data_IF_012660679943
#
_entry.id   IF_012660679943
#
_cell.length_a   1.000
_cell.length_b   1.000
_cell.length_c   1.000
_cell.angle_alpha   90.00
_cell.angle_beta   90.00
_cell.angle_gamma   90.00
#
_symmetry.space_group_name_H-M   'P 1'
#
loop_
_entity.id
_entity.type
_entity.pdbx_description
1 polymer ?
#
# COMPACT_ATOMS: atom_id res chain seq x y z
N UNK A 1 1.79 26.44 17.97
CA UNK A 1 0.57 25.51 17.61
C UNK A 1 0.75 25.26 16.11
N UNK A 2 1.41 24.60 15.06
CA UNK A 2 1.34 23.91 13.64
C UNK A 2 -0.66 24.03 13.69
N UNK A 3 -1.15 24.64 12.86
CA UNK A 3 -2.62 24.22 13.06
C UNK A 3 -2.68 23.85 11.90
N UNK A 4 -2.16 23.67 10.74
CA UNK A 4 -2.10 23.25 9.33
C UNK A 4 -2.00 21.10 9.09
N UNK A 5 -2.37 20.91 9.39
CA UNK A 5 -1.95 19.04 9.28
C UNK A 5 -1.17 18.32 8.21
N UNK A 6 -0.38 19.24 6.90
CA UNK A 6 0.19 18.77 6.16
C UNK A 6 1.44 19.17 6.96
N UNK A 7 1.55 20.71 7.41
CA UNK A 7 3.57 20.81 7.87
C UNK A 7 3.22 20.08 9.30
N UNK A 8 2.41 19.90 10.25
CA UNK A 8 2.08 18.81 11.41
C UNK A 8 2.79 17.36 10.64
N UNK A 9 2.02 16.97 9.39
CA UNK A 9 3.24 15.86 8.92
C UNK A 9 4.55 15.81 8.90
N UNK A 10 5.19 17.30 7.77
CA UNK A 10 6.19 17.25 7.16
C UNK A 10 6.96 17.00 8.83
N UNK A 11 6.63 17.98 9.28
CA UNK A 11 7.88 18.21 11.01
C UNK A 11 7.37 16.87 11.28
N UNK A 12 6.59 15.76 11.75
CA UNK A 12 6.92 14.54 12.38
C UNK A 12 7.92 13.71 11.40
N UNK A 13 7.90 14.07 10.09
CA UNK A 13 9.03 13.27 9.17
C UNK A 13 10.04 13.76 9.56
N UNK A 14 10.41 14.99 9.83
CA UNK A 14 11.34 15.47 10.01
C UNK A 14 12.03 15.27 11.50
N UNK A 15 11.45 14.44 12.27
CA UNK A 15 11.94 14.23 13.82
C UNK A 15 11.59 15.50 14.53
N UNK A 16 10.69 16.37 13.83
CA UNK A 16 10.61 17.48 15.19
C UNK A 16 9.29 17.16 15.71
N UNK A 17 8.78 18.12 17.11
CA UNK A 17 8.37 17.74 17.96
C UNK A 17 7.25 18.54 17.61
N UNK A 18 5.66 17.88 17.50
CA UNK A 18 4.44 18.37 17.08
C UNK A 18 3.60 18.22 18.66
N UNK A 19 2.50 19.16 18.61
CA UNK A 19 1.40 19.24 19.77
C UNK A 19 0.58 18.16 19.61
N UNK A 20 0.39 16.75 20.16
CA UNK A 20 -0.50 15.60 19.82
C UNK A 20 0.51 14.70 18.72
N UNK A 21 0.01 13.22 19.22
CA UNK A 21 -0.23 12.79 17.46
C UNK A 21 -0.87 12.67 16.65
N UNK A 22 -0.57 12.56 14.88
CA UNK A 22 -1.62 12.46 14.42
C UNK A 22 -1.89 11.11 13.96
N UNK A 23 -3.16 10.89 13.99
CA UNK A 23 -4.95 9.93 13.94
C UNK A 23 -4.65 9.55 12.71
N UNK A 24 -5.08 8.43 12.09
CA UNK A 24 -5.93 8.42 10.95
C UNK A 24 -6.40 6.28 11.22
N UNK A 25 -7.50 6.58 10.58
CA UNK A 25 -8.03 5.29 10.91
C UNK A 25 -8.83 4.44 9.78
N UNK A 26 -8.24 3.12 9.47
CA UNK A 26 -9.10 2.30 8.13
C UNK A 26 -8.96 1.18 7.98
N UNK A 27 -10.21 1.28 7.14
CA UNK A 27 -11.18 -0.51 6.86
C UNK A 27 -11.27 -0.58 5.80
N UNK A 28 -12.02 -2.07 5.43
CA UNK A 28 -12.41 -1.78 4.03
C UNK A 28 -13.88 -1.79 4.09
N UNK A 29 -14.55 -0.51 3.02
CA UNK A 29 -15.80 -1.03 2.39
C UNK A 29 -16.57 -1.82 2.33
N UNK A 30 -17.87 -1.51 2.74
CA UNK A 30 -18.92 -2.46 1.88
C UNK A 30 -18.44 -2.60 0.33
N UNK A 31 -18.95 -4.14 -0.49
CA UNK A 31 -18.28 -3.97 -1.86
C UNK A 31 -18.73 -3.07 -2.49
N UNK A 32 -20.19 -2.73 -2.02
CA UNK A 32 -21.34 -1.77 -2.72
C UNK A 32 -20.57 -0.04 -2.90
N UNK A 33 -19.47 -0.08 -2.03
CA UNK A 33 -18.60 1.02 -1.91
C UNK A 33 -16.97 1.30 -2.47
N UNK A 34 -16.93 0.01 -2.87
CA UNK A 34 -15.44 -0.20 -3.44
C UNK A 34 -15.35 1.05 -4.61
N UNK A 35 -15.52 1.30 -5.34
CA UNK A 35 -15.57 2.54 -6.62
C UNK A 35 -16.57 3.23 -6.89
N UNK A 36 -16.59 4.20 -7.65
CA UNK A 36 -17.13 4.72 -8.20
C UNK A 36 -17.81 6.09 -7.13
N UNK A 37 -18.97 6.30 -7.13
CA UNK A 37 -19.93 7.87 -6.65
C UNK A 37 -20.21 7.42 -5.30
N UNK A 38 -19.82 6.01 -5.18
CA UNK A 38 -20.51 5.28 -3.73
C UNK A 38 -19.32 5.28 -2.62
N UNK A 39 -17.78 4.96 -3.43
CA UNK A 39 -16.80 5.04 -2.83
C UNK A 39 -16.67 6.32 -2.47
N UNK A 40 -16.62 7.64 -2.82
CA UNK A 40 -16.64 9.04 -2.87
C UNK A 40 -17.46 9.71 -1.87
N UNK A 41 -18.85 9.15 -1.51
CA UNK A 41 -19.56 9.59 -0.74
C UNK A 41 -19.16 8.83 0.69
N UNK A 42 -18.90 7.47 0.39
CA UNK A 42 -18.73 6.93 1.98
C UNK A 42 -17.62 7.51 2.84
N UNK A 43 -16.64 7.66 1.74
CA UNK A 43 -15.00 8.58 2.63
C UNK A 43 -15.53 10.17 3.04
N UNK A 44 -16.77 10.39 2.14
CA UNK A 44 -16.59 12.16 2.70
C UNK A 44 -17.60 11.89 4.04
N UNK A 45 -18.88 10.73 3.80
CA UNK A 45 -19.43 10.62 5.37
C UNK A 45 -18.56 10.02 6.56
N UNK A 46 -17.62 9.04 6.22
CA UNK A 46 -16.23 8.97 6.96
C UNK A 46 -15.74 9.86 7.55
N UNK A 47 -15.16 10.91 7.14
CA UNK A 47 -14.59 12.64 7.10
C UNK A 47 -15.21 13.10 8.05
N UNK A 48 -17.00 13.23 7.61
CA UNK A 48 -17.45 13.81 8.81
C UNK A 48 -17.30 13.58 10.26
N UNK A 49 -17.85 12.09 10.31
CA UNK A 49 -17.85 11.21 10.98
C UNK A 49 -16.53 11.22 12.38
N UNK A 50 -15.70 10.85 11.59
CA UNK A 50 -14.23 10.70 12.14
C UNK A 50 -13.51 11.82 12.26
N UNK A 51 -13.28 12.42 11.35
CA UNK A 51 -12.32 13.92 11.24
C UNK A 51 -10.94 13.18 11.30
N UNK A 52 -10.15 12.45 10.91
CA UNK A 52 -8.51 12.22 11.41
C UNK A 52 -7.54 13.27 10.91
N UNK A 53 -6.69 12.94 11.39
CA UNK A 53 -5.77 13.88 10.94
C UNK A 53 -4.68 13.72 9.58
N UNK A 54 -5.25 12.24 9.12
CA UNK A 54 -4.76 11.62 8.26
C UNK A 54 -5.68 10.95 7.32
N UNK A 55 -6.05 10.79 6.32
CA UNK A 55 -7.10 9.98 5.53
C UNK A 55 -6.26 9.32 4.84
N UNK A 56 -6.19 8.28 4.39
CA UNK A 56 -5.94 6.71 3.79
C UNK A 56 -7.41 6.86 2.49
N UNK A 57 -7.15 6.87 0.97
CA UNK A 57 -8.28 6.49 0.67
C UNK A 57 -8.36 4.72 0.28
N UNK A 58 -9.90 4.25 0.87
CA UNK A 58 -9.72 2.68 0.77
C UNK A 58 -10.62 2.10 0.03
N UNK A 59 -10.42 2.84 -1.69
CA UNK A 59 -11.02 2.23 -2.31
C UNK A 59 -10.54 1.22 -2.71
N UNK A 60 -11.44 0.13 -3.38
CA UNK A 60 -10.56 -1.30 -4.18
C UNK A 60 -10.71 -1.13 -5.49
N UNK A 61 -9.52 -0.77 -6.34
CA UNK A 61 -9.22 -1.12 -7.55
C UNK A 61 -8.09 -2.21 -7.79
N UNK A 62 -8.69 -2.98 -9.00
CA UNK A 62 -7.88 -4.25 -8.89
C UNK A 62 -6.93 -4.54 -10.18
N UNK A 63 -6.17 -4.66 -9.66
CA UNK A 63 -5.12 -4.70 -11.24
C UNK A 63 -5.45 -5.92 -12.41
N UNK A 64 -5.23 -5.56 -13.45
CA UNK A 64 -5.60 -6.51 -15.07
C UNK A 64 -4.07 -6.78 -15.57
N UNK A 65 -4.16 -7.90 -15.60
CA UNK A 65 -3.05 -8.74 -16.35
C UNK A 65 -3.21 -8.65 -18.18
N UNK A 66 -2.44 -8.25 -18.83
CA UNK A 66 -2.07 -8.21 -19.83
C UNK A 66 -2.52 -9.55 -21.16
N UNK A 67 -2.71 -10.80 -20.53
CA UNK A 67 -3.06 -12.07 -20.57
C UNK A 67 -3.45 -13.30 -19.66
N UNK A 68 -4.49 -14.03 -19.34
CA UNK A 68 -4.36 -14.89 -18.13
C UNK A 68 -3.15 -15.39 -17.94
N UNK A 69 -3.06 -16.07 -17.13
CA UNK A 69 -1.73 -17.01 -16.30
C UNK A 69 -2.53 -18.12 -15.71
N UNK A 70 -2.06 -19.62 -16.64
CA UNK A 70 -2.14 -20.57 -15.69
C UNK A 70 -0.96 -21.25 -15.51
N UNK A 71 0.26 -21.35 -16.42
CA UNK A 71 1.25 -21.98 -16.18
C UNK A 71 2.39 -20.93 -15.90
N UNK A 72 3.83 -21.75 -15.51
CA UNK A 72 5.03 -20.49 -15.77
C UNK A 72 5.01 -19.93 -17.39
N UNK A 73 5.06 -21.08 -17.97
CA UNK A 73 5.46 -19.86 -19.74
C UNK A 73 4.58 -18.86 -19.94
N UNK A 74 3.56 -19.10 -19.51
CA UNK A 74 2.40 -17.44 -19.57
C UNK A 74 3.35 -16.12 -18.92
N UNK A 75 3.97 -16.31 -18.04
CA UNK A 75 4.61 -15.10 -17.71
C UNK A 75 5.26 -14.46 -18.67
N UNK A 76 6.27 -15.68 -19.69
CA UNK A 76 7.26 -15.00 -20.76
C UNK A 76 6.72 -14.20 -21.54
N UNK A 77 7.47 -12.95 -21.60
CA UNK A 77 7.21 -11.86 -22.35
C UNK A 77 5.87 -11.19 -21.81
N UNK A 78 5.25 -11.33 -20.63
CA UNK A 78 4.47 -10.37 -19.98
C UNK A 78 4.70 -8.87 -20.21
N UNK A 79 3.78 -8.10 -20.91
CA UNK A 79 4.04 -6.45 -20.72
C UNK A 79 2.94 -5.87 -19.69
N UNK A 80 3.18 -5.04 -19.19
CA UNK A 80 2.21 -3.78 -19.26
C UNK A 80 1.49 -3.30 -19.82
N UNK A 81 -0.07 -3.39 -19.52
CA UNK A 81 -1.41 -2.75 -19.88
C UNK A 81 -0.67 -1.18 -20.36
N UNK A 82 -1.23 -0.49 -21.46
CA UNK A 82 -1.60 0.46 -21.89
C UNK A 82 -2.54 1.34 -20.66
N UNK A 83 -2.11 2.54 -20.27
CA UNK A 83 -2.95 3.10 -19.08
C UNK A 83 -4.23 2.89 -19.41
N UNK A 84 -5.03 3.51 -20.52
CA UNK A 84 -6.75 2.83 -21.10
C UNK A 84 -6.83 2.03 -20.68
N UNK A 85 -6.58 0.86 -20.62
CA UNK A 85 -6.94 -0.73 -20.89
C UNK A 85 -6.81 -1.23 -18.81
N UNK A 86 -5.76 -0.38 -18.38
CA UNK A 86 -5.94 -0.94 -16.70
C UNK A 86 -7.19 -0.81 -16.00
N UNK A 87 -8.07 0.39 -16.20
CA UNK A 87 -8.96 0.49 -15.49
C UNK A 87 -9.10 1.81 -14.08
N UNK A 88 -7.53 2.26 -13.84
CA UNK A 88 -7.40 3.13 -12.94
C UNK A 88 -7.62 4.28 -13.44
N UNK A 89 -8.58 5.16 -14.77
CA UNK A 89 -8.98 6.39 -14.92
C UNK A 89 -10.19 6.43 -13.39
N UNK A 90 -11.12 5.35 -13.29
CA UNK A 90 -11.42 5.47 -12.20
C UNK A 90 -11.52 5.81 -10.87
N UNK A 91 -10.13 5.42 -10.17
CA UNK A 91 -9.57 5.79 -9.43
C UNK A 91 -9.28 7.18 -9.43
N UNK A 92 -8.72 7.64 -10.39
CA UNK A 92 -8.28 9.00 -10.81
C UNK A 92 -9.28 9.91 -10.67
N UNK A 93 -10.36 9.88 -11.39
CA UNK A 93 -11.39 10.61 -10.79
C UNK A 93 -12.00 10.40 -9.54
N UNK A 94 -11.92 9.49 -8.74
CA UNK A 94 -12.43 9.65 -7.21
C UNK A 94 -11.52 10.12 -6.46
N UNK A 95 -10.44 9.96 -6.48
CA UNK A 95 -9.45 10.74 -5.85
C UNK A 95 -9.53 12.24 -5.89
N UNK A 96 -9.76 12.68 -7.49
CA UNK A 96 -9.92 14.13 -7.62
C UNK A 96 -11.43 14.69 -6.70
N UNK A 97 -12.40 13.99 -7.09
CA UNK A 97 -13.13 14.28 -6.37
C UNK A 97 -12.85 14.48 -4.75
N UNK A 98 -12.88 13.53 -3.98
CA UNK A 98 -12.12 13.34 -2.36
C UNK A 98 -11.22 14.55 -2.64
N UNK A 99 -10.23 14.79 -3.23
CA UNK A 99 -8.97 16.05 -3.14
C UNK A 99 -10.25 17.43 -3.06
N UNK A 100 -10.92 17.42 -3.67
CA UNK A 100 -12.07 18.61 -3.95
C UNK A 100 -12.55 18.67 -2.98
N UNK A 101 -13.41 17.98 -2.36
CA UNK A 101 -14.09 17.61 -1.46
C UNK A 101 -13.55 18.36 -0.41
N UNK A 102 -12.79 17.29 0.16
CA UNK A 102 -12.35 17.39 1.78
C UNK A 102 -11.03 18.72 1.61
N UNK A 103 -11.00 18.85 3.22
CA UNK A 103 -10.02 20.29 3.46
C UNK A 103 -8.71 20.45 2.87
N UNK A 104 -8.06 20.91 2.19
CA UNK A 104 -7.08 21.30 1.82
C UNK A 104 -5.84 20.92 2.16
N UNK A 105 -5.76 20.92 3.49
CA UNK A 105 -4.62 21.00 4.55
C UNK A 105 -4.91 19.71 4.67
N UNK A 106 -5.85 18.91 4.83
CA UNK A 106 -5.72 17.21 5.34
C UNK A 106 -4.82 16.31 4.35
N UNK A 107 -3.80 15.76 5.25
CA UNK A 107 -2.96 15.01 4.16
C UNK A 107 -3.76 14.14 3.50
N UNK A 108 -4.00 13.29 2.44
CA UNK A 108 -4.50 12.39 1.84
C UNK A 108 -3.38 11.62 1.02
N UNK A 109 -3.51 9.95 1.19
CA UNK A 109 -2.79 9.17 0.83
C UNK A 109 -3.54 7.92 -0.37
N UNK A 110 -3.51 8.19 -1.14
CA UNK A 110 -3.70 7.04 -2.32
C UNK A 110 -2.91 5.14 -1.93
N UNK A 111 -4.20 4.97 -1.85
CA UNK A 111 -3.59 2.92 -1.67
C UNK A 111 -3.51 2.73 -2.54
N UNK A 112 -2.58 2.15 -3.10
CA UNK A 112 -2.04 1.24 -4.19
C UNK A 112 -1.37 -0.65 -3.71
N UNK A 113 -2.16 -1.22 -3.77
CA UNK A 113 -1.76 -2.64 -3.34
C UNK A 113 -0.42 -2.75 -4.09
N UNK A 114 0.56 -4.04 -3.76
CA UNK A 114 2.05 -3.68 -3.70
C UNK A 114 2.23 -4.94 -4.95
N UNK A 115 3.33 -5.47 -5.49
CA UNK A 115 3.42 -5.98 -6.58
C UNK A 115 2.78 -7.72 -6.53
N UNK A 116 2.89 -8.10 -5.62
CA UNK A 116 2.35 -9.61 -5.43
C UNK A 116 0.87 -9.76 -5.09
N UNK A 117 0.05 -8.48 -4.19
CA UNK A 117 -1.08 -8.05 -4.30
C UNK A 117 -1.74 -8.38 -5.42
N UNK A 118 -0.97 -7.16 -6.55
CA UNK A 118 -1.55 -6.97 -7.47
C UNK A 118 -1.55 -7.99 -8.77
N UNK A 119 -0.30 -8.88 -8.41
CA UNK A 119 -0.60 -9.78 -9.47
C UNK A 119 -1.65 -11.11 -8.98
N UNK A 120 -1.72 -11.34 -8.06
CA UNK A 120 -2.72 -11.90 -7.32
C UNK A 120 -3.90 -11.74 -7.97
N UNK A 121 -4.63 -10.81 -7.83
CA UNK A 121 -5.86 -9.94 -8.27
C UNK A 121 -6.21 -10.75 -9.39
N UNK A 122 -4.96 -10.53 -10.45
CA UNK A 122 -5.17 -10.80 -11.69
C UNK A 122 -5.39 -12.19 -12.23
N UNK A 123 -4.43 -13.08 -11.40
CA UNK A 123 -4.59 -14.74 -11.61
C UNK A 123 -5.35 -15.39 -11.09
N UNK A 124 -5.95 -15.18 -9.71
CA UNK A 124 -7.04 -15.89 -9.37
C UNK A 124 -7.77 -14.57 -8.51
N UNK A 125 -9.33 -15.03 -7.87
CA UNK A 125 -10.56 -14.51 -7.46
C UNK A 125 -10.06 -13.06 -6.96
N UNK A 126 -10.55 -11.76 -7.60
CA UNK A 126 -9.80 -10.53 -7.19
C UNK A 126 -10.70 -10.35 -5.47
N UNK A 127 -10.03 -10.19 -4.67
CA UNK A 127 -10.72 -9.32 -3.46
C UNK A 127 -10.22 -10.68 -2.42
N UNK A 128 -10.07 -11.54 -2.46
CA UNK A 128 -10.16 -12.60 -1.55
C UNK A 128 -8.58 -12.79 -1.62
N UNK A 129 -7.86 -12.82 0.22
CA UNK A 129 -6.75 -12.63 0.32
C UNK A 129 -6.14 -13.32 1.00
N UNK A 130 -6.68 -14.69 1.74
CA UNK A 130 -6.38 -15.43 2.52
C UNK A 130 -5.54 -16.40 2.22
N UNK A 131 -5.18 -17.03 0.89
CA UNK A 131 -4.40 -18.12 0.73
C UNK A 131 -3.50 -17.84 0.43
N UNK A 132 -2.35 -17.89 1.04
CA UNK A 132 -0.67 -17.49 1.16
C UNK A 132 -0.08 -18.60 -0.30
N UNK A 133 -0.07 -19.43 -0.39
CA UNK A 133 -0.32 -20.33 -1.54
C UNK A 133 -1.22 -20.48 -2.74
N UNK A 134 -1.44 -18.79 -3.09
CA UNK A 134 -1.79 -18.68 -4.34
C UNK A 134 -1.04 -19.10 -5.55
N UNK A 135 -1.82 -19.04 -7.06
CA UNK A 135 -0.28 -19.66 -8.15
C UNK A 135 0.33 -18.75 -8.42
N UNK A 136 0.41 -17.15 -8.09
CA UNK A 136 1.92 -16.09 -8.19
C UNK A 136 2.72 -16.86 -7.53
N UNK A 137 2.07 -17.36 -5.97
CA UNK A 137 3.04 -17.42 -4.69
C UNK A 137 3.97 -19.50 -5.35
N UNK A 138 3.27 -20.16 -5.90
CA UNK A 138 3.43 -21.71 -6.51
C UNK A 138 4.39 -21.22 -7.47
N UNK A 139 4.31 -20.11 -9.02
CA UNK A 139 5.23 -19.97 -9.51
C UNK A 139 6.33 -19.68 -9.63
N UNK A 140 6.68 -18.67 -8.57
CA UNK A 140 7.65 -18.00 -7.78
C UNK A 140 8.42 -18.76 -7.41
N UNK A 141 7.77 -19.58 -6.74
CA UNK A 141 8.75 -20.69 -5.95
C UNK A 141 9.40 -21.87 -6.99
N UNK A 142 8.73 -22.15 -8.14
CA UNK A 142 8.92 -23.32 -9.09
C UNK A 142 10.28 -22.71 -10.19
N UNK A 143 10.08 -21.05 -11.09
CA UNK A 143 10.39 -20.55 -11.45
C UNK A 143 10.82 -19.35 -11.51
N UNK A 144 11.55 -18.84 -10.12
CA UNK A 144 11.48 -17.25 -9.71
C UNK A 144 12.18 -16.33 -10.82
N UNK A 145 12.69 -16.87 -11.70
CA UNK A 145 13.99 -15.54 -12.14
C UNK A 145 12.63 -15.75 -13.19
N UNK A 146 12.01 -15.97 -13.68
CA UNK A 146 11.10 -16.07 -15.00
C UNK A 146 9.98 -14.94 -14.57
N UNK A 147 9.53 -15.39 -13.18
CA UNK A 147 8.08 -15.02 -12.86
C UNK A 147 8.59 -13.74 -12.38
N UNK A 148 9.20 -13.06 -11.82
CA UNK A 148 10.41 -12.18 -11.33
C UNK A 148 10.86 -10.90 -12.26
N UNK A 149 10.63 -11.74 -13.23
CA UNK A 149 11.31 -10.90 -14.42
C UNK A 149 9.93 -10.33 -15.21
N UNK A 150 8.88 -11.13 -15.29
CA UNK A 150 7.30 -10.68 -15.86
C UNK A 150 6.81 -9.69 -15.16
N UNK A 151 6.75 -10.23 -13.18
CA UNK A 151 6.24 -8.92 -12.26
C UNK A 151 7.16 -7.35 -12.32
N UNK A 152 7.61 -7.46 -13.62
CA UNK A 152 8.51 -5.90 -13.65
C UNK A 152 7.03 -5.02 -14.42
N UNK A 153 6.42 -5.65 -15.28
CA UNK A 153 5.94 -5.15 -15.97
C UNK A 153 4.74 -4.40 -14.90
N UNK A 154 4.29 -5.45 -13.82
CA UNK A 154 3.39 -4.68 -12.72
C UNK A 154 4.02 -3.88 -12.01
N UNK A 155 5.50 -3.60 -11.70
CA UNK A 155 5.84 -2.75 -11.33
C UNK A 155 5.60 -1.06 -12.18
N UNK A 156 6.06 -1.66 -13.83
CA UNK A 156 5.61 -0.15 -13.96
C UNK A 156 4.40 0.31 -14.43
N UNK A 157 3.22 -0.70 -13.98
CA UNK A 157 2.03 -0.08 -14.17
C UNK A 157 1.60 0.74 -12.54
N UNK A 158 2.22 -0.15 -11.96
CA UNK A 158 2.54 0.72 -10.50
C UNK A 158 2.91 1.83 -10.41
N UNK A 159 3.99 2.05 -11.14
CA UNK A 159 4.45 3.15 -10.64
C UNK A 159 3.91 4.35 -11.58
N UNK A 160 3.32 4.42 -12.99
CA UNK A 160 2.69 4.50 -13.50
C UNK A 160 1.63 5.31 -12.85
N UNK A 161 0.71 4.20 -12.18
CA UNK A 161 -0.44 5.22 -11.24
C UNK A 161 -0.25 5.87 -10.45
N UNK A 162 1.04 5.40 -9.47
CA UNK A 162 1.61 6.12 -8.70
C UNK A 162 1.75 7.86 -8.69
N UNK A 163 2.21 7.86 -10.22
CA UNK A 163 2.50 9.07 -10.81
C UNK A 163 1.25 10.01 -10.85
N UNK A 164 0.20 9.27 -11.37
CA UNK A 164 -0.84 9.69 -12.16
C UNK A 164 -1.46 10.17 -10.43
N UNK A 165 -1.57 9.41 -9.21
CA UNK A 165 -2.17 9.50 -8.02
C UNK A 165 -1.44 10.78 -7.36
N UNK A 166 -0.20 10.66 -7.64
CA UNK A 166 0.28 12.43 -7.11
C UNK A 166 0.24 13.65 -8.16
N UNK A 167 -0.13 12.94 -9.09
CA UNK A 167 -0.33 14.31 -10.18
C UNK A 167 -1.88 15.00 -9.94
N UNK A 168 -2.91 13.47 -9.42
CA UNK A 168 -3.78 13.68 -8.92
C UNK A 168 -4.31 14.66 -7.47
N UNK A 169 -3.29 14.88 -7.00
CA UNK A 169 -3.31 16.01 -5.87
C UNK A 169 -3.05 14.99 -4.39
N UNK A 170 -2.48 13.55 -4.33
CA UNK A 170 -2.21 12.90 -3.58
C UNK A 170 -0.78 13.42 -2.69
N UNK A 171 -1.10 13.19 -1.51
CA UNK A 171 0.00 14.08 -0.51
C UNK A 171 1.04 12.85 -0.91
N UNK A 172 0.73 11.67 -0.83
CA UNK A 172 1.41 9.94 -0.91
C UNK A 172 0.52 8.99 -1.40
N UNK A 173 1.45 8.08 -1.02
CA UNK A 173 1.00 6.79 -1.26
C UNK A 173 1.08 5.70 -0.12
N UNK A 174 -0.06 5.31 -0.01
CA UNK A 174 -0.19 3.82 0.92
C UNK A 174 0.02 2.61 0.67
N UNK A 175 1.24 2.15 0.39
CA UNK A 175 1.62 1.09 -0.09
C UNK A 175 1.47 0.01 0.24
N UNK A 176 0.93 -0.91 0.34
CA UNK A 176 0.60 -2.39 1.12
C UNK A 176 1.05 -3.42 0.50
N UNK A 177 2.34 -4.03 0.83
CA UNK A 177 3.41 -4.89 0.59
C UNK A 177 2.72 -6.23 1.02
N UNK A 178 3.41 -7.07 0.44
CA UNK A 178 3.14 -8.84 0.96
C UNK A 178 4.37 -9.73 0.69
N UNK A 179 4.24 -10.85 0.95
CA UNK A 179 4.81 -11.82 0.91
C UNK A 179 6.25 -12.34 1.89
N UNK A 180 6.07 -11.49 2.86
CA UNK A 180 6.85 -11.44 4.20
C UNK A 180 6.66 -12.79 5.27
N UNK A 181 5.26 -12.84 4.96
CA UNK A 181 4.91 -13.74 5.67
C UNK A 181 5.45 -14.72 6.00
N UNK A 182 6.34 -15.44 7.13
CA UNK A 182 7.10 -16.50 7.52
C UNK A 182 6.99 -17.57 6.65
N UNK A 183 5.59 -18.52 6.80
CA UNK A 183 4.75 -19.27 5.62
C UNK A 183 5.05 -19.51 4.48
N UNK A 184 5.21 -18.32 3.57
CA UNK A 184 5.22 -18.07 2.43
C UNK A 184 5.91 -18.14 1.75
N UNK A 185 7.50 -17.52 1.75
CA UNK A 185 8.53 -17.84 1.05
C UNK A 185 10.01 -18.01 1.88
N UNK A 186 10.41 -18.17 1.11
CA UNK A 186 12.03 -18.48 2.27
C UNK A 186 12.46 -17.02 2.23
N UNK A 187 13.58 -16.62 2.95
CA UNK A 187 13.86 -15.29 3.41
C UNK A 187 14.71 -14.93 2.36
N UNK A 188 15.46 -15.99 1.88
CA UNK A 188 16.21 -15.67 0.26
C UNK A 188 15.65 -15.84 -1.03
N UNK A 189 14.77 -16.06 -1.51
CA UNK A 189 13.61 -16.14 -2.53
C UNK A 189 13.05 -14.32 -2.22
N UNK A 190 12.48 -14.10 -0.66
CA UNK A 190 11.56 -13.09 -0.63
C UNK A 190 12.75 -11.70 -1.25
N UNK A 191 13.69 -12.04 -0.52
CA UNK A 191 14.71 -10.94 -0.46
C UNK A 191 15.29 -10.79 -1.97
N UNK A 192 15.55 -11.98 -2.63
CA UNK A 192 16.17 -11.61 -3.97
C UNK A 192 14.85 -11.07 -5.35
N UNK A 193 13.86 -11.83 -5.09
CA UNK A 193 12.93 -11.73 -6.38
C UNK A 193 11.68 -10.79 -5.89
N UNK A 194 11.59 -10.82 -4.21
CA UNK A 194 10.02 -9.96 -3.96
C UNK A 194 10.31 -8.42 -3.45
N UNK A 195 11.77 -8.54 -2.62
CA UNK A 195 11.61 -7.23 -2.30
C UNK A 195 12.11 -6.20 -3.00
N UNK A 196 12.82 -6.26 -3.89
CA UNK A 196 13.90 -5.46 -5.04
C UNK A 196 12.30 -4.91 -6.02
N UNK A 197 11.06 -5.55 -6.06
CA UNK A 197 9.88 -5.33 -6.98
C UNK A 197 9.42 -3.77 -6.24
N UNK A 198 9.00 -4.40 -4.99
CA UNK A 198 8.33 -3.41 -3.99
C UNK A 198 9.16 -2.20 -3.75
N UNK A 199 10.55 -2.63 -3.52
CA UNK A 199 11.50 -1.50 -3.60
C UNK A 199 11.21 -0.23 -4.47
N UNK A 200 11.67 -1.04 -5.54
CA UNK A 200 11.30 -0.31 -6.90
C UNK A 200 9.97 0.75 -7.23
N UNK A 201 9.27 0.44 -6.66
CA UNK A 201 8.46 1.08 -6.85
C UNK A 201 7.87 2.59 -5.32
N UNK A 202 8.57 1.45 -4.28
CA UNK A 202 8.24 2.64 -2.93
C UNK A 202 9.49 4.11 -3.51
N UNK A 203 10.79 3.42 -4.02
CA UNK A 203 11.83 4.60 -4.83
C UNK A 203 11.27 5.39 -5.59
N UNK A 204 10.23 5.10 -6.84
CA UNK A 204 10.00 5.82 -7.76
C UNK A 204 8.64 6.75 -6.96
N UNK A 205 7.94 6.58 -5.77
CA UNK A 205 7.24 7.66 -5.36
C UNK A 205 8.28 8.44 -4.55
N UNK A 206 9.06 8.19 -4.18
CA UNK A 206 10.23 8.81 -3.47
C UNK A 206 10.81 10.00 -4.61
N UNK A 207 11.03 9.41 -5.21
CA UNK A 207 11.76 10.59 -6.32
C UNK A 207 10.82 11.54 -7.21
N UNK A 208 9.20 10.91 -7.01
CA UNK A 208 8.41 11.94 -7.26
C UNK A 208 8.18 13.43 -5.99
N UNK A 209 9.03 13.08 -4.80
CA UNK A 209 8.87 14.05 -3.80
C UNK A 209 7.28 13.99 -2.84
N UNK A 210 6.52 12.50 -3.28
CA UNK A 210 5.51 12.54 -2.88
C UNK A 210 5.89 11.84 -1.45
N UNK A 211 4.97 11.30 -0.27
CA UNK A 211 5.34 10.36 0.96
C UNK A 211 5.20 9.07 0.74
N UNK A 212 6.29 8.00 0.60
CA UNK A 212 5.57 6.37 1.02
C UNK A 212 5.42 6.06 2.36
N UNK A 213 4.40 5.83 2.35
CA UNK A 213 3.94 4.83 3.58
C UNK A 213 4.15 3.19 2.67
N UNK A 214 4.95 2.48 3.68
CA UNK A 214 5.00 1.31 3.37
C UNK A 214 4.14 0.26 4.58
N UNK A 215 3.34 -0.08 4.16
CA UNK A 215 2.39 -0.97 4.79
C UNK A 215 2.66 -2.35 4.49
N UNK A 216 3.72 -3.05 5.76
CA UNK A 216 3.91 -4.38 5.81
C UNK A 216 2.54 -4.93 6.42
N UNK A 217 1.43 -5.89 5.10
CA UNK A 217 0.61 -6.71 5.44
C UNK A 217 0.44 -8.40 6.15
N UNK A 218 -0.50 -8.29 6.67
CA UNK A 218 -0.48 -9.80 7.43
C UNK A 218 0.04 -9.94 8.65
N UNK A 219 -0.03 -10.46 9.73
CA UNK A 219 0.22 -10.68 10.65
C UNK A 219 1.45 -12.46 10.36
N UNK A 220 2.60 -12.57 11.57
CA UNK A 220 3.29 -13.76 11.26
C UNK A 220 4.30 -13.14 10.19
N UNK A 221 4.63 -11.96 9.81
CA UNK A 221 5.38 -11.33 8.61
C UNK A 221 6.83 -11.45 9.63
N UNK A 222 7.99 -11.36 8.97
CA UNK A 222 9.08 -10.83 8.70
C UNK A 222 9.70 -9.79 8.73
N UNK A 223 9.39 -8.66 9.55
CA UNK A 223 9.70 -7.30 9.41
C UNK A 223 11.39 -7.14 8.93
N UNK A 224 12.09 -7.46 9.61
CA UNK A 224 13.21 -7.54 8.93
C UNK A 224 13.86 -7.04 7.61
N UNK A 225 13.19 -7.99 7.10
CA UNK A 225 13.27 -8.45 5.37
C UNK A 225 12.89 -7.12 4.92
N UNK A 226 12.11 -6.09 5.10
CA UNK A 226 11.99 -5.06 4.61
C UNK A 226 12.69 -4.20 4.75
N UNK A 227 13.61 -3.82 5.69
CA UNK A 227 14.67 -3.00 6.44
C UNK A 227 15.23 -1.76 5.60
N UNK A 228 15.83 -2.83 4.24
CA UNK A 228 16.11 -2.02 2.98
C UNK A 228 15.68 -1.58 2.04
N UNK A 229 13.93 -0.96 2.43
CA UNK A 229 13.08 -0.35 1.44
C UNK A 229 12.78 0.69 2.10
N UNK A 230 13.50 1.56 1.12
CA UNK A 230 13.51 3.19 1.51
C UNK A 230 12.01 3.86 1.65
N UNK A 231 11.45 3.49 2.60
CA UNK A 231 9.99 3.89 2.93
C UNK A 231 10.18 5.26 3.49
N UNK A 232 9.34 6.72 3.56
CA UNK A 232 9.42 7.56 4.38
C UNK A 232 8.90 7.24 5.86
N UNK A 233 7.51 6.21 6.10
CA UNK A 233 7.09 5.88 6.51
C UNK A 233 6.83 4.35 6.76
N UNK A 234 6.96 3.86 8.36
CA UNK A 234 7.12 1.91 7.96
C UNK A 234 5.42 1.67 8.79
N UNK A 235 4.71 0.67 8.76
CA UNK A 235 3.21 0.64 9.07
C UNK A 235 3.14 -1.19 8.87
N UNK A 236 2.67 -1.53 10.26
CA UNK A 236 2.57 -3.04 9.86
C UNK A 236 1.53 -3.12 11.00
N UNK A 237 0.92 -4.03 11.38
CA UNK A 237 0.07 -4.50 12.56
C UNK A 237 0.59 -4.97 13.38
N UNK A 238 0.72 -3.95 14.28
CA UNK A 238 1.79 -4.07 15.76
C UNK A 238 1.02 -5.36 16.55
N UNK A 239 -0.12 -5.27 16.65
CA UNK A 239 -0.60 -6.19 17.64
C UNK A 239 -0.94 -7.97 16.82
N UNK A 240 -0.20 -7.80 15.91
CA UNK A 240 -0.10 -9.31 14.72
C UNK A 240 1.13 -9.97 14.70
N UNK A 241 2.13 -8.84 15.18
CA UNK A 241 3.70 -9.24 14.75
C UNK A 241 4.56 -9.44 16.20
N UNK A 242 5.09 -9.90 16.56
CA UNK A 242 6.42 -10.25 16.97
C UNK A 242 7.50 -9.06 17.32
N UNK A 243 6.96 -7.88 16.75
CA UNK A 243 7.92 -6.49 16.57
C UNK A 243 7.27 -5.44 16.90
N UNK A 244 7.76 -4.93 18.04
CA UNK A 244 7.17 -4.06 19.11
C UNK A 244 7.85 -2.63 18.19
N UNK A 245 7.03 -1.52 18.63
CA UNK A 245 7.12 -0.22 17.88
C UNK A 245 8.96 -0.04 18.08
N UNK A 246 9.15 -0.36 19.77
CA UNK A 246 10.91 -0.35 20.02
C UNK A 246 11.48 -1.33 19.06
N UNK A 247 11.18 -2.34 18.59
CA UNK A 247 11.87 -3.17 17.47
C UNK A 247 12.15 -2.28 16.29
N UNK A 248 11.02 -1.64 15.53
CA UNK A 248 10.88 -0.79 14.77
C UNK A 248 11.89 0.43 14.67
N UNK A 249 11.87 0.95 16.13
CA UNK A 249 13.01 1.75 16.13
C UNK A 249 14.26 1.72 15.78
N UNK A 250 14.59 0.32 16.13
CA UNK A 250 16.01 0.01 15.90
C UNK A 250 15.96 -0.74 14.41
N UNK A 251 15.16 -1.11 13.79
CA UNK A 251 14.87 -2.02 12.14
C UNK A 251 14.93 -1.11 11.25
N UNK A 252 14.25 -0.05 11.56
CA UNK A 252 14.13 1.40 10.80
C UNK A 252 14.57 2.31 11.11
N UNK A 253 16.24 3.12 11.28
CA UNK A 253 16.65 3.94 11.64
C UNK A 253 16.23 5.41 11.12
N UNK A 254 16.27 6.35 12.04
CA UNK A 254 15.26 7.89 11.15
C UNK A 254 14.33 7.51 10.30
N UNK A 255 13.50 6.50 10.61
CA UNK A 255 12.16 6.30 9.64
C UNK A 255 11.17 6.95 10.46
N UNK A 256 10.06 7.36 10.05
CA UNK A 256 9.10 7.62 10.87
C UNK A 256 7.96 6.18 11.10
N UNK A 257 7.60 5.76 12.53
CA UNK A 257 6.85 4.86 12.60
C UNK A 257 5.26 4.84 12.77
N UNK A 258 4.16 4.57 11.82
CA UNK A 258 3.34 4.46 11.80
C UNK A 258 2.82 2.98 12.62
N UNK A 259 2.45 3.30 14.03
CA UNK A 259 1.27 2.20 14.89
C UNK A 259 0.03 2.37 14.28
N UNK A 260 -0.26 1.19 15.66
CA UNK A 260 -1.45 1.39 15.91
C UNK A 260 -2.78 0.94 17.42
N UNK A 261 -3.66 0.98 16.74
CA UNK A 261 -4.25 0.05 18.49
C UNK A 261 -4.77 -0.93 17.52
N UNK A 262 -5.33 -2.05 19.12
CA UNK A 262 -5.90 -3.54 18.64
C UNK A 262 -7.30 -3.21 18.56
N UNK A 263 -7.72 -3.51 17.14
CA UNK A 263 -9.08 -3.30 16.02
C UNK A 263 -9.88 -4.77 16.40
N UNK A 264 -9.15 -6.38 17.42
CA UNK A 264 -9.97 -6.99 17.74
C UNK A 264 -10.35 -7.04 18.59
N UNK A 265 -10.17 -6.41 19.95
CA UNK A 265 -10.81 -6.44 21.28
C UNK A 265 -10.92 -5.02 21.62
N UNK A 266 -12.20 -4.36 22.66
CA UNK A 266 -12.19 -3.87 23.01
C UNK A 266 -12.47 -2.61 22.35
N UNK A 267 -13.13 -1.60 23.66
CA UNK A 267 -13.38 -0.17 22.75
C UNK A 267 -11.69 0.80 22.63
N UNK A 268 -11.79 1.12 21.52
CA UNK A 268 -9.90 1.69 21.19
C UNK A 268 -9.29 2.94 22.06
N UNK A 269 -10.58 3.73 22.45
CA UNK A 269 -9.91 4.37 23.93
C UNK A 269 -11.83 4.70 24.57
N UNK A 270 -11.20 3.86 26.01
CA UNK A 270 -11.83 4.19 26.93
C UNK A 270 -11.69 5.58 28.10
#
# INVERSE_FOLDING_TARGET
MIVDRRERLHATLRGESIDGVLCGFWHHFSSDNWTGRAAVEAHLDYYQKVKPDILKVMNEHFYRMEKPISNISDWKDLKALPWERTGYEEYLTEFRMLRAELPQDLPLFATVHGVLVSAYHATEEPGYFANPDNLVSRHLREDPETVATALKSVVKTLCELSTKLVEAGADGIFYAALGGEAHRFEQSLFEKYVRPLDAAVVDHINEQGAISILHICKGGTNIPMYSPINADVINWAIHESDYTLADGRRLFPGKTLLGGFDDRSGVLVD
#
